data_IF_602866767010
#
_entry.id   IF_602866767010
#
_cell.length_a   1.000
_cell.length_b   1.000
_cell.length_c   1.000
_cell.angle_alpha   90.00
_cell.angle_beta   90.00
_cell.angle_gamma   90.00
#
_symmetry.space_group_name_H-M   'P 1'
#
loop_
_entity.id
_entity.type
_entity.pdbx_description
1 polymer ?
#
# COMPACT_ATOMS: atom_id res chain seq x y z
N UNK A 1 -3.17 21.09 -7.31
CA UNK A 1 -1.82 21.31 -7.51
C UNK A 1 -0.47 19.81 -7.39
N UNK A 2 -0.37 19.59 -9.16
CA UNK A 2 0.57 18.31 -9.48
C UNK A 2 1.91 18.62 -8.78
N UNK A 3 2.58 18.57 -8.07
CA UNK A 3 3.99 18.66 -8.19
C UNK A 3 4.45 17.42 -8.58
N UNK A 4 4.98 17.59 -9.82
CA UNK A 4 6.42 17.04 -9.67
C UNK A 4 7.38 16.98 -9.23
N UNK A 5 7.56 16.32 -8.37
CA UNK A 5 9.02 16.24 -7.75
C UNK A 5 10.25 16.27 -8.92
N UNK A 6 11.36 16.67 -8.09
CA UNK A 6 12.58 16.89 -9.16
C UNK A 6 12.89 15.38 -8.74
N UNK A 7 13.60 14.24 -10.21
CA UNK A 7 13.72 13.26 -10.58
C UNK A 7 15.13 12.73 -9.57
N UNK A 8 15.02 13.83 -8.33
CA UNK A 8 16.49 13.04 -7.11
C UNK A 8 15.92 13.16 -5.88
N UNK A 9 14.71 13.55 -5.49
CA UNK A 9 13.98 13.48 -4.51
C UNK A 9 12.94 12.26 -4.01
N UNK A 10 14.22 11.03 -3.12
CA UNK A 10 13.47 9.89 -2.62
C UNK A 10 12.33 9.74 -2.07
N UNK A 11 11.51 9.02 -1.61
CA UNK A 11 9.90 8.80 -1.65
C UNK A 11 10.49 9.35 0.16
N UNK A 12 10.94 9.07 0.98
CA UNK A 12 11.18 9.12 2.43
C UNK A 12 11.66 10.76 2.39
N UNK A 13 12.59 11.54 1.69
CA UNK A 13 12.61 12.99 2.09
C UNK A 13 11.33 13.87 1.30
N UNK A 14 10.70 12.80 0.43
CA UNK A 14 9.30 13.62 0.02
C UNK A 14 8.16 13.10 1.44
N UNK A 15 8.18 12.57 1.77
CA UNK A 15 6.98 12.15 2.70
C UNK A 15 7.51 12.33 4.10
N UNK A 16 8.38 13.31 4.71
CA UNK A 16 8.80 13.74 5.78
C UNK A 16 8.72 15.18 5.67
N UNK A 17 8.69 15.84 4.08
CA UNK A 17 8.46 17.39 4.08
C UNK A 17 9.46 18.04 4.41
N UNK A 18 8.72 19.64 4.28
CA UNK A 18 9.67 20.73 5.20
C UNK A 18 8.56 20.65 6.64
N UNK A 19 9.49 20.92 7.87
CA UNK A 19 9.06 20.59 8.71
C UNK A 19 8.48 22.26 9.37
N UNK A 20 8.14 23.10 8.45
CA UNK A 20 7.57 24.34 8.40
C UNK A 20 6.16 24.54 8.22
N UNK A 21 6.08 23.34 7.06
CA UNK A 21 4.45 22.89 6.44
C UNK A 21 3.69 21.68 7.14
N UNK A 22 3.85 21.44 8.35
CA UNK A 22 3.13 19.96 9.00
C UNK A 22 1.86 20.62 9.29
N UNK A 23 1.03 20.23 8.87
CA UNK A 23 -0.81 20.42 9.39
C UNK A 23 -0.89 19.76 10.61
N UNK A 24 -1.65 20.91 11.36
CA UNK A 24 -1.88 20.34 12.68
C UNK A 24 -2.91 19.24 12.51
N UNK A 25 -2.88 17.66 13.25
CA UNK A 25 -3.68 16.94 13.11
C UNK A 25 -5.05 16.72 13.18
N UNK A 26 -5.85 16.60 12.41
CA UNK A 26 -7.18 17.42 12.75
C UNK A 26 -8.12 16.43 13.38
N UNK A 27 -8.30 16.11 14.96
CA UNK A 27 -9.23 15.33 15.31
C UNK A 27 -10.46 15.87 15.59
N UNK A 28 -11.77 14.51 14.65
CA UNK A 28 -12.56 15.19 14.54
C UNK A 28 -12.96 14.73 13.32
N UNK A 29 -12.42 14.60 11.68
CA UNK A 29 -12.96 14.35 10.62
C UNK A 29 -13.35 13.15 10.65
N UNK A 30 -12.92 12.19 11.03
CA UNK A 30 -12.46 11.05 11.18
C UNK A 30 -14.16 10.71 11.43
N UNK A 31 -14.61 11.04 12.46
CA UNK A 31 -16.20 10.47 12.55
C UNK A 31 -16.98 11.39 11.59
N UNK A 32 -16.79 12.53 11.16
CA UNK A 32 -17.70 12.93 10.32
C UNK A 32 -17.69 12.05 8.56
N UNK A 33 -16.51 11.90 8.30
CA UNK A 33 -16.14 10.96 7.45
C UNK A 33 -16.84 9.35 7.52
N UNK A 34 -16.42 8.59 8.91
CA UNK A 34 -17.21 7.33 9.05
C UNK A 34 -18.85 7.64 9.16
N UNK A 35 -19.27 8.59 9.08
CA UNK A 35 -20.71 8.76 9.41
C UNK A 35 -21.28 8.70 7.84
N UNK A 36 -20.60 9.89 7.34
CA UNK A 36 -20.93 9.78 5.93
C UNK A 36 -20.90 8.56 4.78
N UNK A 37 -19.79 8.11 5.27
CA UNK A 37 -19.29 6.63 4.52
C UNK A 37 -20.94 5.44 4.70
N UNK A 38 -20.68 5.41 6.12
CA UNK A 38 -21.44 4.75 6.71
C UNK A 38 -23.41 4.82 6.12
N UNK A 39 -23.58 6.28 6.34
CA UNK A 39 -24.81 6.44 5.65
C UNK A 39 -25.23 6.12 4.14
N UNK A 40 -24.32 6.10 3.55
CA UNK A 40 -24.13 6.15 1.61
C UNK A 40 -24.13 4.57 1.88
N UNK A 41 -23.23 3.76 2.51
CA UNK A 41 -23.29 2.34 2.60
C UNK A 41 -24.44 1.87 2.81
N UNK A 42 -25.12 1.95 3.95
CA UNK A 42 -26.64 1.83 4.38
C UNK A 42 -27.36 1.35 2.99
N UNK A 43 -27.75 2.46 2.21
CA UNK A 43 -28.36 2.64 1.05
C UNK A 43 -27.94 1.76 -0.18
N UNK A 44 -26.83 0.88 0.05
CA UNK A 44 -26.11 0.36 -0.86
C UNK A 44 -26.20 -1.53 -0.78
N UNK A 45 -25.93 -1.53 0.89
CA UNK A 45 -25.58 -3.10 0.92
C UNK A 45 -26.69 -3.55 1.49
N UNK A 46 -27.37 -4.56 1.03
CA UNK A 46 -28.57 -5.48 1.47
C UNK A 46 -28.69 -6.30 2.74
N UNK A 47 -30.02 -6.38 3.06
CA UNK A 47 -29.80 -7.61 4.34
C UNK A 47 -28.56 -8.65 4.45
N UNK A 48 -28.36 -9.62 3.32
CA UNK A 48 -27.71 -10.51 3.43
C UNK A 48 -26.09 -10.34 3.98
N UNK A 49 -25.74 -9.20 4.23
CA UNK A 49 -24.79 -8.83 4.09
C UNK A 49 -24.48 -8.40 6.01
N UNK A 50 -25.12 -8.66 6.42
CA UNK A 50 -24.99 -8.83 8.05
C UNK A 50 -24.65 -10.42 8.95
N UNK A 51 -25.00 -11.00 7.33
CA UNK A 51 -24.28 -12.74 7.78
C UNK A 51 -23.27 -12.92 6.68
N UNK A 52 -22.74 -12.18 5.98
CA UNK A 52 -21.31 -12.07 4.90
C UNK A 52 -20.99 -10.92 5.03
N UNK A 53 -20.31 -10.04 5.13
CA UNK A 53 -20.12 -8.92 4.89
C UNK A 53 -19.26 -8.57 3.96
N UNK A 54 -19.57 -7.57 3.30
CA UNK A 54 -18.90 -7.09 1.86
C UNK A 54 -17.72 -6.50 2.52
N UNK A 55 -16.51 -7.34 1.91
CA UNK A 55 -15.33 -6.87 2.34
C UNK A 55 -15.11 -6.17 1.12
N UNK A 56 -14.72 -5.31 1.06
CA UNK A 56 -14.10 -4.14 0.26
C UNK A 56 -11.93 -3.92 0.68
N UNK A 57 -11.59 -3.75 -0.21
CA UNK A 57 -9.72 -3.88 -0.78
C UNK A 57 -9.26 -2.99 -1.58
N UNK A 58 -8.25 -2.53 -1.64
CA UNK A 58 -7.87 -1.46 -2.55
C UNK A 58 -7.88 -2.30 -4.08
N UNK A 59 -7.40 -3.43 -3.90
CA UNK A 59 -7.91 -4.19 -5.30
C UNK A 59 -9.45 -4.20 -5.91
N UNK A 60 -10.16 -4.06 -5.64
CA UNK A 60 -11.91 -3.96 -5.58
C UNK A 60 -11.84 -2.27 -6.36
N UNK A 61 -11.07 -1.23 -6.28
CA UNK A 61 -10.91 -0.11 -6.20
C UNK A 61 -10.89 -0.19 -8.00
N UNK A 62 -9.94 -0.98 -8.64
CA UNK A 62 -10.06 -1.10 -9.87
C UNK A 62 -11.15 -1.95 -11.16
N UNK A 63 -11.51 -1.28 -11.95
CA UNK A 63 -12.41 -1.98 -12.71
C UNK A 63 -12.50 -2.82 -13.39
N UNK A 64 -11.28 -3.14 -13.94
CA UNK A 64 -11.54 -4.59 -14.30
C UNK A 64 -9.70 -5.08 -14.31
N UNK A 65 -9.62 -6.27 -13.50
CA UNK A 65 -9.09 -7.10 -13.42
C UNK A 65 -7.77 -7.16 -14.42
N UNK A 66 -6.32 -7.22 -14.46
CA UNK A 66 -5.87 -7.64 -15.80
C UNK A 66 -5.96 -9.28 -15.83
N UNK A 67 -6.08 -9.00 -17.34
CA UNK A 67 -5.94 -10.53 -17.56
C UNK A 67 -4.59 -11.10 -18.25
N UNK A 68 -3.75 -11.44 -17.02
CA UNK A 68 -2.88 -11.81 -17.56
C UNK A 68 -2.49 -13.40 -17.72
N UNK A 69 -1.78 -13.89 -18.60
CA UNK A 69 -1.50 -15.45 -18.66
C UNK A 69 -0.94 -15.90 -17.14
N UNK A 70 -1.30 -16.86 -17.15
CA UNK A 70 -1.02 -18.15 -15.81
C UNK A 70 0.01 -18.17 -15.14
N UNK A 71 1.02 -17.95 -15.69
CA UNK A 71 2.69 -17.79 -15.57
C UNK A 71 3.02 -16.65 -15.16
N UNK A 72 1.92 -15.46 -16.10
CA UNK A 72 2.37 -14.04 -15.72
C UNK A 72 2.02 -13.98 -14.71
N UNK A 73 0.71 -14.11 -14.11
CA UNK A 73 0.64 -13.88 -12.92
C UNK A 73 1.08 -14.19 -11.78
N UNK A 74 1.51 -15.67 -11.63
CA UNK A 74 2.93 -16.04 -10.66
C UNK A 74 3.94 -14.95 -10.35
N UNK A 75 4.51 -15.24 -11.84
CA UNK A 75 5.95 -14.48 -11.50
C UNK A 75 5.34 -12.82 -10.93
N UNK A 76 4.03 -12.23 -11.66
CA UNK A 76 3.55 -10.89 -10.40
C UNK A 76 3.41 -11.01 -9.40
N UNK A 77 3.47 -12.46 -8.74
CA UNK A 77 2.81 -12.41 -7.46
C UNK A 77 3.84 -12.73 -6.68
N UNK A 78 4.60 -13.26 -6.96
CA UNK A 78 6.12 -13.65 -6.57
C UNK A 78 7.11 -12.40 -6.04
N UNK A 79 7.20 -11.79 -7.39
CA UNK A 79 7.80 -10.21 -7.26
C UNK A 79 7.21 -9.36 -6.39
N UNK A 80 5.62 -9.07 -6.03
CA UNK A 80 5.12 -8.42 -5.19
C UNK A 80 5.99 -9.27 -3.85
N UNK A 81 5.80 -10.35 -3.35
CA UNK A 81 6.13 -11.04 -2.01
C UNK A 81 7.57 -10.20 -1.93
N UNK A 82 8.77 -11.00 -2.83
CA UNK A 82 9.99 -10.47 -2.89
C UNK A 82 10.27 -9.09 -2.36
N UNK A 83 9.50 -8.02 -3.28
CA UNK A 83 9.55 -6.50 -2.53
C UNK A 83 9.22 -6.46 -1.36
N UNK A 84 7.93 -7.03 -0.87
CA UNK A 84 7.55 -6.55 0.19
C UNK A 84 8.67 -7.01 1.41
N UNK A 85 9.54 -8.07 1.15
CA UNK A 85 9.90 -8.46 1.56
C UNK A 85 11.86 -7.85 1.63
N UNK A 86 11.77 -7.61 0.55
CA UNK A 86 13.04 -6.22 0.35
C UNK A 86 12.84 -5.36 1.27
N UNK A 87 11.90 -4.37 1.38
CA UNK A 87 11.55 -2.98 1.84
C UNK A 87 11.60 -3.53 3.02
N UNK A 88 10.98 -4.88 3.99
CA UNK A 88 11.24 -4.55 5.56
C UNK A 88 12.36 -5.09 5.81
N UNK A 89 13.26 -5.75 5.12
CA UNK A 89 14.80 -5.55 5.08
C UNK A 89 15.56 -4.42 5.20
N UNK A 90 15.35 -3.77 4.84
CA UNK A 90 15.78 -2.15 4.32
C UNK A 90 15.30 -1.58 4.88
N UNK A 91 14.56 -1.35 5.90
CA UNK A 91 13.76 -0.79 6.91
C UNK A 91 14.71 -1.34 8.04
N UNK A 92 15.34 -2.19 8.27
CA UNK A 92 16.32 -2.46 9.42
C UNK A 92 17.25 -2.40 9.47
N UNK A 93 17.81 -2.16 7.82
CA UNK A 93 19.32 -1.38 7.44
C UNK A 93 19.63 -2.41 7.12
N UNK A 94 19.55 -3.81 6.25
CA UNK A 94 19.59 -4.67 5.85
C UNK A 94 20.49 -3.87 4.25
N UNK A 95 21.37 -4.93 3.58
CA UNK A 95 21.73 -4.53 2.75
C UNK A 95 22.28 -5.91 1.92
N UNK A 96 21.93 -6.20 0.94
CA UNK A 96 21.40 -6.97 -0.32
C UNK A 96 22.92 -7.09 -0.75
N UNK A 97 23.80 -8.19 -1.42
CA UNK A 97 24.65 -8.84 -2.03
C UNK A 97 24.08 -9.33 -3.13
N UNK A 98 23.58 -10.74 -3.18
CA UNK A 98 22.44 -11.30 -3.88
C UNK A 98 21.35 -11.02 -3.59
N UNK A 99 20.13 -10.11 -3.83
CA UNK A 99 18.87 -9.92 -3.75
C UNK A 99 17.99 -11.35 -3.88
N UNK A 100 17.70 -11.45 -5.12
CA UNK A 100 17.21 -12.84 -5.32
C UNK A 100 17.07 -14.16 -4.48
N UNK A 101 18.03 -14.39 -4.11
CA UNK A 101 18.59 -15.80 -3.29
C UNK A 101 18.14 -15.24 -1.86
N UNK A 102 18.54 -14.07 -1.29
CA UNK A 102 18.82 -13.40 -0.02
C UNK A 102 16.92 -13.40 -0.03
N UNK A 103 16.62 -13.05 -0.83
CA UNK A 103 14.24 -12.39 -0.80
C UNK A 103 14.23 -14.00 -0.55
N UNK A 104 14.41 -14.65 -1.50
CA UNK A 104 13.94 -16.22 -1.31
C UNK A 104 14.29 -16.66 -0.13
N UNK A 105 15.25 -17.00 0.39
CA UNK A 105 15.66 -17.48 1.67
C UNK A 105 15.17 -16.83 3.06
N UNK A 106 14.51 -15.74 2.72
CA UNK A 106 13.52 -14.99 3.79
C UNK A 106 12.50 -15.11 3.69
N UNK A 107 11.74 -15.58 2.62
CA UNK A 107 10.74 -15.99 1.93
C UNK A 107 10.64 -17.00 2.89
N UNK A 108 11.39 -17.85 2.38
CA UNK A 108 11.39 -19.51 2.89
C UNK A 108 11.18 -20.03 4.32
N UNK A 109 11.88 -19.16 4.94
CA UNK A 109 11.67 -19.02 6.38
C UNK A 109 10.30 -18.72 6.85
N UNK A 110 9.33 -18.16 5.89
CA UNK A 110 8.28 -17.34 6.91
C UNK A 110 7.09 -18.24 5.89
N UNK A 111 7.30 -18.99 5.12
CA UNK A 111 5.99 -19.08 4.00
C UNK A 111 5.69 -20.43 4.36
N UNK A 112 6.51 -21.05 4.73
CA UNK A 112 6.27 -22.89 4.85
C UNK A 112 5.98 -23.35 3.32
N UNK A 113 5.68 -24.75 2.83
CA UNK A 113 4.68 -24.97 2.14
C UNK A 113 3.56 -24.16 1.00
N UNK A 114 4.03 -23.65 -0.45
CA UNK A 114 3.30 -22.54 -1.07
C UNK A 114 3.58 -22.83 -2.31
N UNK A 115 2.57 -22.79 -3.12
CA UNK A 115 2.19 -23.01 -4.47
C UNK A 115 3.50 -21.99 -5.32
N UNK A 116 3.71 -20.68 -4.77
CA UNK A 116 4.29 -20.26 -5.46
C UNK A 116 5.28 -20.31 -5.11
N UNK A 117 6.20 -21.38 -4.20
CA UNK A 117 7.69 -21.59 -3.83
C UNK A 117 7.61 -22.57 -4.61
N UNK A 118 7.04 -23.46 -5.05
CA UNK A 118 7.23 -24.73 -5.59
C UNK A 118 6.87 -24.49 -7.26
N UNK A 119 6.46 -23.27 -7.98
CA UNK A 119 6.42 -22.93 -8.88
C UNK A 119 7.69 -22.56 -9.37
N UNK A 120 8.35 -21.27 -8.38
CA UNK A 120 10.10 -21.12 -8.44
C UNK A 120 10.91 -22.07 -8.43
N UNK A 121 10.64 -23.39 -7.78
CA UNK A 121 11.74 -24.43 -7.92
C UNK A 121 11.46 -25.53 -8.90
N UNK A 122 10.43 -24.96 -9.78
CA UNK A 122 10.57 -25.75 -11.25
C UNK A 122 10.38 -24.87 -12.06
N UNK A 123 11.30 -23.48 -12.39
CA UNK A 123 11.65 -22.39 -13.42
C UNK A 123 12.48 -23.42 -13.96
N UNK A 124 12.87 -23.41 -15.19
CA UNK A 124 14.29 -23.99 -15.44
C UNK A 124 15.18 -22.76 -15.36
N UNK A 125 16.32 -23.05 -15.70
CA UNK A 125 17.75 -22.17 -15.82
C UNK A 125 17.34 -20.90 -16.43
N UNK A 126 17.15 -21.17 -17.31
CA UNK A 126 17.14 -19.69 -18.12
C UNK A 126 15.49 -18.89 -17.30
N UNK A 127 14.75 -18.83 -17.50
CA UNK A 127 13.66 -18.26 -16.89
C UNK A 127 13.80 -18.18 -15.13
N UNK A 128 14.71 -18.72 -14.31
CA UNK A 128 15.25 -18.47 -13.32
C UNK A 128 16.10 -17.10 -13.23
N UNK A 129 16.69 -17.30 -14.24
CA UNK A 129 18.43 -16.63 -14.47
C UNK A 129 17.50 -14.70 -15.15
N UNK A 130 16.80 -14.94 -15.19
CA UNK A 130 15.88 -13.84 -16.29
C UNK A 130 14.75 -13.51 -14.87
N UNK A 131 14.67 -14.35 -14.30
CA UNK A 131 13.47 -13.38 -13.04
C UNK A 131 14.61 -13.24 -12.01
N UNK A 132 15.66 -13.88 -11.94
CA UNK A 132 16.74 -12.92 -10.69
C UNK A 132 16.81 -11.62 -10.94
N UNK A 133 17.45 -11.44 -12.53
CA UNK A 133 17.70 -10.40 -12.80
C UNK A 133 17.09 -9.25 -12.87
N UNK A 134 15.55 -9.71 -13.03
CA UNK A 134 14.37 -8.86 -12.83
C UNK A 134 14.14 -7.85 -11.14
N UNK A 135 14.92 -9.21 -10.37
CA UNK A 135 14.64 -8.94 -8.87
C UNK A 135 15.39 -8.07 -8.56
N UNK A 136 16.74 -8.54 -9.24
CA UNK A 136 18.14 -7.36 -8.54
C UNK A 136 17.77 -6.01 -9.21
N UNK A 137 17.09 -5.82 -10.17
CA UNK A 137 16.53 -4.54 -11.22
C UNK A 137 15.60 -4.05 -9.99
N UNK A 138 14.37 -4.22 -9.98
CA UNK A 138 13.00 -3.77 -8.89
C UNK A 138 14.10 -3.49 -7.37
N UNK A 139 14.84 -4.63 -7.03
CA UNK A 139 15.18 -4.20 -5.33
C UNK A 139 16.32 -3.19 -5.40
N UNK A 140 16.90 -2.81 -6.68
CA UNK A 140 17.66 -1.89 -6.92
C UNK A 140 17.02 -0.59 -7.27
N UNK A 141 16.07 -0.26 -7.77
CA UNK A 141 15.06 0.83 -7.68
C UNK A 141 14.10 0.97 -6.87
N UNK A 142 14.23 0.28 -6.06
CA UNK A 142 13.24 0.47 -4.63
C UNK A 142 14.44 0.81 -3.69
N UNK A 143 15.75 0.52 -3.66
CA UNK A 143 17.03 1.26 -2.95
C UNK A 143 17.18 2.65 -2.94
N UNK A 144 17.25 3.01 -4.87
CA UNK A 144 17.37 3.94 -4.70
C UNK A 144 15.93 5.26 -4.49
N UNK A 145 14.64 5.14 -5.20
CA UNK A 145 13.66 5.33 -4.69
C UNK A 145 12.98 5.60 -3.59
N UNK A 146 13.34 5.04 -2.57
CA UNK A 146 13.37 4.53 -1.29
C UNK A 146 13.73 5.88 -0.28
N UNK A 147 15.30 6.02 -0.32
CA UNK A 147 16.41 6.70 -0.09
C UNK A 147 16.56 5.87 1.68
N UNK A 148 17.23 6.70 2.62
CA UNK A 148 17.50 6.32 3.97
C UNK A 148 16.20 6.96 4.79
N UNK A 149 16.54 6.19 5.67
CA UNK A 149 15.14 6.04 6.77
C UNK A 149 15.99 6.76 7.82
N UNK A 150 15.19 7.37 8.58
CA UNK A 150 15.61 8.61 9.86
C UNK A 150 15.90 7.42 11.02
N UNK A 151 17.12 7.89 11.51
CA UNK A 151 16.89 6.76 13.28
C UNK A 151 16.00 7.33 13.90
N UNK A 152 15.11 8.54 13.79
CA UNK A 152 14.48 9.04 14.98
C UNK A 152 12.93 8.26 14.56
N UNK A 153 12.84 7.66 13.40
CA UNK A 153 11.62 7.03 13.04
C UNK A 153 11.05 5.79 13.49
N UNK A 154 9.62 5.56 13.82
CA UNK A 154 9.48 3.95 14.39
C UNK A 154 8.61 3.83 13.07
N UNK A 155 8.85 2.43 12.40
CA UNK A 155 8.22 1.82 11.56
C UNK A 155 7.89 0.46 11.44
N UNK A 156 6.64 0.48 11.13
CA UNK A 156 5.76 -0.78 10.98
C UNK A 156 5.78 -1.22 9.60
N UNK A 157 6.22 -2.56 9.18
CA UNK A 157 6.09 -2.91 7.74
C UNK A 157 4.60 -3.53 8.44
N UNK A 158 3.88 -4.12 6.81
CA UNK A 158 2.88 -4.89 6.45
C UNK A 158 1.86 -4.94 7.86
N UNK A 159 1.51 -3.30 7.90
CA UNK A 159 0.61 -2.84 8.76
C UNK A 159 -1.39 -3.55 8.21
N UNK A 160 -1.70 -4.00 8.75
CA UNK A 160 -3.25 -4.72 8.40
C UNK A 160 -3.91 -3.41 8.78
N UNK A 161 -4.43 -3.29 8.02
CA UNK A 161 -5.94 -2.23 8.59
C UNK A 161 -6.91 -2.61 8.24
N UNK A 162 -8.29 -2.93 9.34
CA UNK A 162 -9.70 -2.90 9.11
C UNK A 162 -10.65 -2.46 10.12
N UNK A 163 -11.47 -1.90 9.52
CA UNK A 163 -12.48 -1.27 9.87
C UNK A 163 -13.43 -2.00 9.72
N UNK A 164 -14.43 -2.14 10.96
CA UNK A 164 -15.96 -2.85 10.60
C UNK A 164 -16.80 -1.41 10.19
N UNK A 165 -17.95 -1.08 9.48
CA UNK A 165 -18.40 -0.23 9.12
C UNK A 165 -20.03 -0.92 9.09
N UNK A 166 -21.39 0.12 9.16
CA UNK A 166 -22.82 -0.11 9.13
C UNK A 166 -23.11 -1.51 10.02
N UNK A 167 -22.10 -1.77 11.19
CA UNK A 167 -22.89 -2.60 12.44
C UNK A 167 -22.12 -3.60 11.94
N UNK A 168 -21.13 -3.95 11.28
CA UNK A 168 -20.93 -5.12 10.60
C UNK A 168 -20.59 -5.49 9.27
N UNK A 169 -21.39 -5.19 8.83
CA UNK A 169 -22.48 -5.50 7.02
C UNK A 169 -21.09 -5.25 6.24
N UNK A 170 -20.24 -4.46 6.74
CA UNK A 170 -19.11 -4.20 5.45
C UNK A 170 -17.72 -3.93 6.71
N UNK A 171 -16.72 -4.54 5.53
CA UNK A 171 -15.81 -4.40 6.23
C UNK A 171 -14.84 -4.06 5.06
N UNK A 172 -13.90 -2.62 5.07
CA UNK A 172 -12.61 -1.93 4.89
C UNK A 172 -11.37 -2.54 5.09
N UNK A 173 -11.08 -3.25 4.82
CA UNK A 173 -9.47 -3.55 5.13
C UNK A 173 -8.55 -4.02 4.20
N UNK A 174 -7.03 -3.77 4.08
CA UNK A 174 -6.11 -4.05 3.65
C UNK A 174 -4.83 -4.10 4.36
N UNK A 175 -3.96 -4.01 3.55
CA UNK A 175 -2.35 -4.06 4.18
C UNK A 175 -1.50 -2.72 3.69
N UNK A 176 -0.93 -2.28 4.85
CA UNK A 176 -0.13 -1.00 4.20
C UNK A 176 1.49 -1.32 4.33
N UNK A 177 2.04 -1.36 3.39
CA UNK A 177 3.33 -2.25 3.07
C UNK A 177 4.22 -0.99 4.32
N UNK A 178 4.59 -0.25 4.48
CA UNK A 178 5.04 1.03 5.75
C UNK A 178 4.03 1.82 6.14
N UNK A 179 3.95 2.00 7.64
CA UNK A 179 3.72 3.15 8.02
C UNK A 179 4.91 3.73 8.83
N UNK A 180 5.31 4.77 9.16
CA UNK A 180 6.32 5.41 9.91
C UNK A 180 5.41 7.03 10.38
N UNK A 181 6.15 6.36 11.87
CA UNK A 181 5.72 7.59 13.18
C UNK A 181 6.85 8.28 13.05
N UNK A 182 7.00 9.46 12.54
CA UNK A 182 7.82 10.41 13.14
C UNK A 182 8.06 10.98 14.35
N UNK A 183 8.90 10.55 15.19
CA UNK A 183 9.20 10.12 16.73
C UNK A 183 10.17 12.02 16.74
N UNK A 184 9.15 12.97 17.49
CA UNK A 184 10.18 14.08 17.95
C UNK A 184 9.72 15.68 18.09
N UNK A 185 8.05 15.80 17.54
CA UNK A 185 7.36 17.32 18.23
C UNK A 185 6.12 17.20 18.54
N UNK A 186 5.50 16.31 19.28
CA UNK A 186 4.59 16.36 20.05
C UNK A 186 3.06 16.27 19.21
N UNK A 187 3.47 15.90 17.43
CA UNK A 187 2.15 15.60 16.73
C UNK A 187 2.41 13.95 16.55
N UNK A 188 1.65 13.23 16.38
CA UNK A 188 1.81 11.81 15.70
C UNK A 188 1.44 12.43 14.20
N UNK A 189 2.62 12.48 13.68
CA UNK A 189 2.76 12.72 12.44
C UNK A 189 3.11 11.46 11.15
N UNK A 190 2.24 10.52 11.06
CA UNK A 190 2.26 8.90 10.60
C UNK A 190 1.77 9.19 9.18
N UNK A 191 3.25 8.69 8.50
CA UNK A 191 3.15 9.06 6.86
C UNK A 191 3.18 7.32 6.42
N UNK A 192 2.44 7.40 5.18
CA UNK A 192 2.28 5.73 4.87
C UNK A 192 2.88 5.62 3.54
N UNK A 193 3.62 4.30 3.21
CA UNK A 193 3.93 3.96 1.77
C UNK A 193 3.29 2.66 1.57
N UNK A 194 3.40 2.48 0.17
CA UNK A 194 2.82 1.34 -0.68
C UNK A 194 4.02 0.92 -1.37
N UNK A 195 4.23 -0.24 -1.75
CA UNK A 195 5.01 -0.37 -3.27
C UNK A 195 3.69 -0.75 -3.98
N UNK A 196 4.45 -0.57 -5.41
CA UNK A 196 3.83 -1.27 -6.85
C UNK A 196 5.25 -2.20 -7.37
N UNK A 197 5.01 -3.25 -8.19
CA UNK A 197 5.63 -3.76 -9.30
C UNK A 197 5.21 -3.65 -10.59
N UNK A 198 4.65 -3.04 -11.04
CA UNK A 198 3.84 -2.13 -12.02
C UNK A 198 4.10 -0.73 -12.12
N UNK A 199 4.23 -0.21 -13.42
CA UNK A 199 4.03 0.86 -13.60
C UNK A 199 2.89 1.66 -12.82
N UNK A 200 3.55 3.08 -12.25
CA UNK A 200 2.24 3.86 -11.93
C UNK A 200 1.02 4.41 -12.95
N UNK A 201 -0.49 4.16 -12.18
CA UNK A 201 -1.70 4.35 -12.71
C UNK A 201 -2.61 5.06 -12.05
N UNK A 202 -3.65 5.49 -12.65
CA UNK A 202 -4.70 5.93 -11.85
C UNK A 202 -5.02 5.13 -10.61
N UNK A 203 -5.13 3.24 -10.54
CA UNK A 203 -5.19 2.73 -9.47
C UNK A 203 -4.23 2.84 -8.52
N UNK A 204 -3.30 3.30 -9.02
CA UNK A 204 -1.92 3.28 -8.11
C UNK A 204 -2.30 4.83 -6.99
N UNK A 205 -3.35 5.48 -7.77
CA UNK A 205 -3.29 7.14 -6.77
C UNK A 205 -5.00 6.50 -5.76
N UNK A 206 -5.65 5.92 -6.75
CA UNK A 206 -7.00 5.36 -5.91
C UNK A 206 -6.63 4.47 -4.44
N UNK A 207 -5.78 3.24 -4.35
CA UNK A 207 -4.74 2.71 -3.50
C UNK A 207 -4.00 3.75 -2.20
N UNK A 208 -3.16 4.79 -2.69
CA UNK A 208 -2.88 5.44 -1.96
C UNK A 208 -3.80 6.30 -1.17
N UNK A 209 -5.35 6.75 -2.01
CA UNK A 209 -6.21 7.68 -0.82
C UNK A 209 -6.64 6.81 -0.17
N UNK A 210 -7.16 5.15 -0.73
CA UNK A 210 -8.00 4.01 0.09
C UNK A 210 -7.15 3.68 1.19
N UNK A 211 -5.77 3.48 1.42
CA UNK A 211 -5.18 3.27 2.65
C UNK A 211 -5.30 4.54 3.70
N UNK A 212 -5.26 5.90 3.03
CA UNK A 212 -4.89 7.40 3.73
C UNK A 212 -6.33 7.39 4.58
N UNK A 213 -7.13 6.82 3.71
CA UNK A 213 -8.66 6.72 4.79
C UNK A 213 -9.00 5.26 5.52
N UNK A 214 -8.76 4.65 5.28
CA UNK A 214 -8.82 3.38 6.32
C UNK A 214 -7.72 3.46 7.45
N UNK A 215 -6.92 4.07 7.40
CA UNK A 215 -5.84 4.31 7.85
C UNK A 215 -6.89 5.73 9.05
N UNK A 216 -7.63 6.51 8.69
CA UNK A 216 -7.95 7.55 9.33
C UNK A 216 -9.01 7.06 10.15
N UNK A 217 -9.81 6.44 9.34
CA UNK A 217 -10.69 5.35 10.28
C UNK A 217 -10.67 4.74 11.47
N UNK A 218 -9.76 3.70 11.54
CA UNK A 218 -8.85 3.24 12.23
C UNK A 218 -8.19 4.04 13.62
N UNK A 219 -7.44 5.27 13.28
CA UNK A 219 -7.19 5.36 14.30
C UNK A 219 -7.45 7.08 15.07
N UNK A 220 -8.58 7.15 13.80
CA UNK A 220 -9.09 8.92 14.21
C UNK A 220 -8.55 9.60 13.84
N UNK A 221 -7.34 9.65 13.72
CA UNK A 221 -6.27 11.12 13.11
C UNK A 221 -5.96 10.37 11.88
N UNK A 222 -5.95 11.22 10.89
CA UNK A 222 -5.58 11.84 9.53
C UNK A 222 -3.82 11.54 9.59
N UNK A 223 -3.59 10.67 8.62
CA UNK A 223 -1.95 10.54 8.03
C UNK A 223 -1.36 11.87 7.24
N UNK A 224 -0.32 12.28 7.58
CA UNK A 224 0.46 13.79 7.27
C UNK A 224 0.37 13.30 5.70
N UNK A 225 1.27 12.71 5.15
CA UNK A 225 1.32 12.17 3.75
C UNK A 225 0.99 10.61 3.70
N UNK A 226 0.49 10.09 2.62
CA UNK A 226 0.82 9.05 1.73
C UNK A 226 1.46 8.70 0.50
N UNK A 227 2.21 8.08 0.05
CA UNK A 227 2.59 7.77 -1.04
C UNK A 227 2.71 6.26 -1.78
N UNK A 228 3.38 6.05 -2.74
CA UNK A 228 3.21 4.88 -3.97
C UNK A 228 4.55 4.63 -4.47
N UNK A 229 5.60 4.20 -4.32
CA UNK A 229 6.75 3.85 -5.03
C UNK A 229 6.57 2.65 -5.97
N UNK A 230 6.97 2.78 -7.41
CA UNK A 230 6.96 2.10 -8.33
C UNK A 230 8.47 1.23 -8.03
N UNK A 231 8.53 -0.19 -8.46
CA UNK A 231 9.97 -0.44 -7.93
C UNK A 231 10.02 -1.16 -9.96
N UNK A 232 9.10 -0.86 -10.36
CA UNK A 232 9.36 -1.44 -11.69
C UNK A 232 10.16 0.15 -12.67
N UNK A 233 9.40 1.01 -12.75
CA UNK A 233 9.68 2.57 -13.06
C UNK A 233 11.17 3.57 -11.80
N UNK A 234 10.65 3.31 -10.42
CA UNK A 234 11.47 4.29 -9.98
C UNK A 234 10.45 5.52 -9.76
N UNK A 235 9.54 5.66 -10.64
CA UNK A 235 8.28 7.14 -10.12
C UNK A 235 7.69 6.73 -8.76
N UNK A 236 7.67 7.87 -8.35
CA UNK A 236 6.88 8.11 -7.05
C UNK A 236 5.26 8.87 -7.34
N UNK A 237 4.37 8.63 -6.43
CA UNK A 237 3.52 8.99 -6.11
C UNK A 237 3.48 9.76 -4.32
N UNK A 238 3.16 11.17 -4.54
CA UNK A 238 3.25 11.50 -2.73
C UNK A 238 2.03 12.23 -2.98
N UNK A 239 1.36 12.43 -1.85
CA UNK A 239 0.22 13.20 -1.28
C UNK A 239 0.16 13.32 -0.03
N UNK A 240 -0.33 14.96 -0.01
CA UNK A 240 -0.80 15.54 1.29
C UNK A 240 -2.01 14.50 1.90
N UNK A 241 -2.34 14.32 2.89
CA UNK A 241 -3.88 13.59 2.88
C UNK A 241 -4.47 14.96 4.05
N UNK A 242 -5.19 15.43 2.86
CA UNK A 242 -6.56 16.51 3.18
C UNK A 242 -7.90 15.64 3.20
N UNK A 243 -9.10 16.77 3.18
CA UNK A 243 -10.42 16.91 3.30
C UNK A 243 -10.59 16.04 2.69
N UNK A 244 -10.43 16.20 1.18
CA UNK A 244 -10.59 16.64 0.06
C UNK A 244 -10.48 15.32 -0.87
N UNK A 245 -8.85 14.49 -0.22
CA UNK A 245 -8.35 13.18 -1.11
C UNK A 245 -9.19 12.32 -0.16
N UNK A 246 -9.31 12.60 1.35
CA UNK A 246 -10.47 11.57 2.06
C UNK A 246 -11.85 11.45 1.39
N UNK A 247 -12.08 12.81 1.33
CA UNK A 247 -13.44 12.47 0.32
C UNK A 247 -13.93 11.61 -0.95
N UNK A 248 -12.76 11.80 -1.95
CA UNK A 248 -12.65 11.03 -2.91
C UNK A 248 -12.17 9.79 -3.11
N UNK A 249 -11.66 9.23 -1.60
CA UNK A 249 -11.39 7.96 -1.06
C UNK A 249 -12.94 7.28 -0.53
N UNK A 250 -13.50 8.21 -0.05
CA UNK A 250 -15.04 7.77 0.09
C UNK A 250 -15.67 7.29 -1.24
N UNK A 251 -15.16 8.52 -2.05
CA UNK A 251 -16.54 8.16 -3.78
C UNK A 251 -16.01 7.02 -4.20
N UNK A 252 -14.44 6.63 -3.90
CA UNK A 252 -13.96 5.29 -4.87
C UNK A 252 -14.50 4.23 -3.98
N UNK A 253 -14.37 4.15 -2.61
CA UNK A 253 -15.09 2.74 -1.81
C UNK A 253 -16.83 2.91 -2.25
N UNK A 254 -17.41 3.68 -2.06
CA UNK A 254 -18.73 3.83 -3.12
C UNK A 254 -19.19 2.60 -4.10
N UNK A 255 -18.31 3.52 -5.13
CA UNK A 255 -18.36 3.36 -6.14
C UNK A 255 -17.77 1.39 -6.26
N UNK A 256 -16.74 0.92 -5.57
CA UNK A 256 -16.42 -0.17 -5.27
C UNK A 256 -17.79 -1.21 -4.72
N UNK A 257 -18.13 -0.99 -3.53
CA UNK A 257 -19.26 -1.28 -3.30
C UNK A 257 -20.42 -2.11 -3.89
N UNK A 258 -20.68 -0.66 -4.53
CA UNK A 258 -22.21 -0.86 -5.53
C UNK A 258 -21.99 -1.88 -7.01
N UNK A 259 -20.32 -2.30 -7.26
CA UNK A 259 -20.01 -2.52 -8.19
C UNK A 259 -20.21 -4.29 -7.54
N UNK A 260 -19.64 -4.36 -6.36
CA UNK A 260 -19.85 -5.52 -5.92
C UNK A 260 -20.96 -6.49 -5.13
N UNK A 261 -21.91 -5.47 -5.29
CA UNK A 261 -23.63 -5.39 -5.06
C UNK A 261 -24.22 -6.28 -6.00
N UNK A 262 -23.87 -5.28 -7.29
CA UNK A 262 -24.35 -5.67 -8.49
C UNK A 262 -24.05 -7.73 -9.13
N UNK A 263 -22.56 -7.57 -8.72
CA UNK A 263 -22.44 -9.18 -9.03
C UNK A 263 -22.97 -10.07 -8.28
#
# INVERSE_FOLDING_TARGET
MTSTLDSTTTVLQALRGNRADRPTPRVGDSAILRAALEDSLYAIVGPQHFFDPLVLRSQDLRFEPPVLAENAHSFARVRGILMHHALRLLSVGYSFNNPYEELLAAWRCEAGENELLAFIDHLDGEDQAKFATEIAAHTTALRHGLGAFGSSWSLRSTVRVANLLCAGAVAVRDTIDLSIDTIGNGANSTVLLDLTTAPLDETSEKTLRFHALNQTLRTGVTPLRSAVLSTATGEQIVREVSIDLLTQAVADVLEAAERKCQK
#
